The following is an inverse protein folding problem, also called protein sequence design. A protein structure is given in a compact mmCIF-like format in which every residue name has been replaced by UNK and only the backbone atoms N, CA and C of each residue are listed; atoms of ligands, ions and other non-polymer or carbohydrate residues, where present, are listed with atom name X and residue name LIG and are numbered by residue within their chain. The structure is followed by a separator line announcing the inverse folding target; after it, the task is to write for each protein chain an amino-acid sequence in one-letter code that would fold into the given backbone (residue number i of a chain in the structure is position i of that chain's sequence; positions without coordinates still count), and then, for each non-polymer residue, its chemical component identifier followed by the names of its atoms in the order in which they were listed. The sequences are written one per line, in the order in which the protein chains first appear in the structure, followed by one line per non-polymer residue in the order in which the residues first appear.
data_IF_366460251510
#
_entry.id   IF_366460251510
#
_cell.length_a   1.000
_cell.length_b   1.000
_cell.length_c   1.000
_cell.angle_alpha   90.00
_cell.angle_beta   90.00
_cell.angle_gamma   90.00
#
_symmetry.space_group_name_H-M   'P 1'
#
loop_
_entity.id
_entity.type
_entity.pdbx_description
1 polymer ?
#
# COMPACT_ATOMS: atom_id res chain seq x y z
N UNK A 1 -12.63 -9.58 41.03
CA UNK A 1 -12.11 -9.77 39.75
C UNK A 1 -12.74 -8.73 38.97
N UNK A 2 -11.93 -7.20 38.66
CA UNK A 2 -11.83 -6.37 38.20
C UNK A 2 -12.22 -6.48 36.99
N UNK A 3 -12.95 -6.41 36.33
CA UNK A 3 -13.51 -6.35 34.52
C UNK A 3 -12.42 -5.19 34.08
N UNK A 4 -11.62 -5.81 33.37
CA UNK A 4 -10.83 -4.69 32.40
C UNK A 4 -11.67 -4.53 31.08
N UNK A 5 -12.13 -3.21 30.86
CA UNK A 5 -12.66 -2.75 30.07
C UNK A 5 -11.82 -2.81 28.86
N UNK A 6 -12.22 -3.28 27.87
CA UNK A 6 -11.07 -3.46 26.06
C UNK A 6 -11.84 -2.27 25.94
N UNK A 7 -10.59 -1.14 26.00
CA UNK A 7 -10.79 0.19 25.90
C UNK A 7 -10.08 -0.20 24.32
N UNK A 8 -10.87 0.44 22.94
CA UNK A 8 -10.48 0.17 21.78
C UNK A 8 -8.67 0.80 21.76
N UNK A 9 -7.85 -0.12 22.05
CA UNK A 9 -6.54 0.00 21.47
C UNK A 9 -6.69 0.79 20.12
N UNK A 10 -5.95 2.05 20.49
CA UNK A 10 -5.41 2.66 19.34
C UNK A 10 -5.16 1.61 18.13
N UNK A 11 -5.73 2.42 16.65
CA UNK A 11 -5.17 1.81 15.67
C UNK A 11 -3.57 1.94 15.75
N UNK A 12 -3.15 0.35 15.25
CA UNK A 12 -1.82 0.75 15.16
C UNK A 12 -1.00 1.79 13.91
N UNK A 13 -0.02 2.09 14.45
CA UNK A 13 0.83 2.85 13.32
C UNK A 13 0.07 4.40 13.27
N UNK A 14 -1.13 4.58 13.71
CA UNK A 14 -2.11 5.44 13.58
C UNK A 14 -1.16 6.98 13.09
N UNK A 15 -0.31 7.40 14.09
CA UNK A 15 0.26 8.83 14.29
C UNK A 15 1.92 8.58 13.49
N UNK A 16 2.12 7.06 12.75
CA UNK A 16 3.54 7.25 12.25
C UNK A 16 3.07 6.47 10.77
N UNK A 17 1.85 6.57 10.27
CA UNK A 17 1.73 5.78 9.01
C UNK A 17 0.59 6.88 8.07
N UNK A 18 0.68 7.22 6.55
CA UNK A 18 -0.03 8.15 6.28
C UNK A 18 -0.47 7.36 5.01
N UNK A 19 -1.37 7.64 4.09
CA UNK A 19 -2.11 6.76 2.91
C UNK A 19 -2.17 7.67 1.78
N UNK A 20 -1.30 7.50 0.95
CA UNK A 20 -1.29 8.32 -0.48
C UNK A 20 -1.91 7.97 -1.30
N UNK A 21 -2.94 8.43 -1.68
CA UNK A 21 -3.82 8.22 -2.81
C UNK A 21 -3.80 9.35 -4.36
N UNK A 22 -3.36 8.61 -5.24
CA UNK A 22 -3.78 9.49 -6.24
C UNK A 22 -5.19 9.07 -6.87
N UNK A 23 -5.24 10.09 -7.29
CA UNK A 23 -7.02 10.36 -8.12
C UNK A 23 -7.25 11.33 -9.49
N UNK A 24 -8.06 11.04 -10.15
CA UNK A 24 -8.67 11.76 -11.41
C UNK A 24 -10.49 12.68 -10.53
N UNK A 25 -11.26 11.82 -9.92
CA UNK A 25 -12.55 11.79 -9.84
C UNK A 25 -12.64 11.51 -8.22
N UNK A 26 -14.01 12.13 -7.62
CA UNK A 26 -14.49 11.99 -6.13
C UNK A 26 -13.66 10.67 -5.64
N UNK A 27 -13.20 11.05 -4.67
CA UNK A 27 -13.02 9.71 -3.30
C UNK A 27 -14.04 9.08 -2.64
N UNK A 28 -15.41 8.91 -3.34
CA UNK A 28 -16.66 8.25 -2.60
C UNK A 28 -16.38 6.39 -2.67
N UNK A 29 -15.58 6.06 -2.84
CA UNK A 29 -14.88 5.06 -2.46
C UNK A 29 -14.40 4.82 -0.80
N UNK A 30 -13.92 5.75 -0.20
CA UNK A 30 -13.20 5.92 0.81
C UNK A 30 -14.66 5.59 2.18
N UNK A 31 -15.90 6.11 1.60
CA UNK A 31 -17.00 5.11 2.49
C UNK A 31 -16.43 3.30 2.49
N UNK A 32 -16.11 3.25 1.99
CA UNK A 32 -16.36 1.22 2.07
C UNK A 32 -14.96 0.99 2.47
N UNK A 33 -13.95 2.30 2.65
CA UNK A 33 -13.30 2.00 3.14
C UNK A 33 -13.03 2.75 4.98
N UNK A 34 -13.50 3.39 4.92
CA UNK A 34 -13.91 4.45 5.95
C UNK A 34 -13.82 3.62 7.41
N UNK A 35 -14.19 2.41 7.79
CA UNK A 35 -13.86 1.53 8.90
C UNK A 35 -12.19 1.25 9.39
N UNK A 36 -11.63 1.18 7.94
CA UNK A 36 -9.98 0.82 8.05
C UNK A 36 -9.79 2.12 8.24
N UNK A 37 -9.79 3.04 7.47
CA UNK A 37 -9.19 4.59 6.95
C UNK A 37 -8.92 5.54 7.80
N UNK A 38 -10.20 5.90 8.35
CA UNK A 38 -11.10 6.97 9.15
C UNK A 38 -9.59 7.66 10.30
N UNK A 39 -9.07 6.50 11.21
CA UNK A 39 -8.03 6.88 12.03
C UNK A 39 -6.87 7.71 11.14
N UNK A 40 -6.29 7.49 10.10
CA UNK A 40 -5.42 7.76 9.85
C UNK A 40 -5.38 9.05 8.30
N UNK A 41 -4.01 9.59 8.26
CA UNK A 41 -4.14 11.06 7.97
C UNK A 41 -3.90 10.23 6.42
N UNK A 42 -4.87 11.15 5.66
CA UNK A 42 -4.57 11.02 3.70
C UNK A 42 -3.76 12.16 3.42
N UNK A 43 -2.88 11.34 2.26
CA UNK A 43 -1.92 12.60 1.32
C UNK A 43 -3.08 11.92 -0.20
N UNK A 44 -3.68 12.84 -0.40
CA UNK A 44 -4.33 12.73 -1.70
C UNK A 44 -3.32 13.86 -2.95
N UNK A 45 -3.13 13.13 -4.27
CA UNK A 45 -2.68 13.82 -5.11
C UNK A 45 -3.76 13.70 -6.21
N UNK A 46 -3.75 15.14 -6.53
CA UNK A 46 -4.66 14.89 -7.69
C UNK A 46 -4.11 15.18 -9.21
N UNK A 47 -4.44 14.61 -9.71
CA UNK A 47 -3.63 14.72 -11.20
C UNK A 47 -4.81 14.96 -12.13
N UNK A 48 -4.51 15.65 -13.41
CA UNK A 48 -5.58 16.14 -14.64
C UNK A 48 -5.32 17.10 -14.48
N UNK A 49 -6.78 17.66 -14.83
CA UNK A 49 -7.30 19.11 -14.70
C UNK A 49 -7.47 19.77 -13.09
N UNK A 50 -6.29 20.76 -12.59
CA UNK A 50 -6.93 21.25 -11.46
C UNK A 50 -7.45 21.99 -11.10
N UNK A 51 -8.23 22.40 -12.54
CA UNK A 51 -9.16 23.64 -11.70
C UNK A 51 -10.84 22.86 -11.57
N UNK A 52 -10.50 21.49 -11.69
CA UNK A 52 -11.54 20.07 -11.37
C UNK A 52 -11.69 20.16 -9.74
N UNK A 53 -12.76 20.66 -9.35
CA UNK A 53 -12.97 20.30 -7.48
C UNK A 53 -13.26 18.71 -6.97
N UNK A 54 -12.32 18.37 -6.54
CA UNK A 54 -11.91 16.82 -6.62
C UNK A 54 -13.02 16.54 -4.54
N UNK A 55 -14.27 16.11 -4.68
CA UNK A 55 -14.82 16.10 -3.31
C UNK A 55 -14.20 14.72 -2.67
N UNK A 56 -14.26 14.43 -1.71
CA UNK A 56 -13.79 14.01 0.00
C UNK A 56 -14.49 13.78 0.58
N UNK A 57 -14.94 12.86 1.20
CA UNK A 57 -16.15 12.50 2.18
C UNK A 57 -15.87 13.17 3.15
N UNK A 58 -17.11 13.83 4.28
CA UNK A 58 -16.64 14.53 5.30
C UNK A 58 -15.98 13.10 6.45
N UNK A 59 -15.47 13.89 7.96
CA UNK A 59 -14.88 13.14 8.51
C UNK A 59 -13.04 12.33 8.25
N UNK A 60 -12.75 12.69 7.32
CA UNK A 60 -11.20 12.28 7.06
C UNK A 60 -10.57 13.57 7.40
N UNK A 61 -9.32 13.30 7.54
CA UNK A 61 -7.93 14.09 8.19
C UNK A 61 -7.05 13.86 6.64
N UNK A 62 -7.44 15.23 6.07
CA UNK A 62 -6.50 15.00 4.53
C UNK A 62 -5.36 16.13 4.39
N UNK A 63 -4.93 16.35 3.48
CA UNK A 63 -3.96 16.82 2.21
C UNK A 63 -4.33 17.00 1.36
N UNK A 64 -4.79 17.64 0.70
CA UNK A 64 -5.09 17.81 -1.04
C UNK A 64 -4.12 18.50 -1.99
N UNK A 65 -3.40 17.48 -2.76
CA UNK A 65 -2.46 18.63 -3.81
C UNK A 65 -2.83 18.54 -5.10
N UNK A 66 -2.68 19.07 -5.79
CA UNK A 66 -2.86 18.94 -7.40
C UNK A 66 -1.52 19.92 -8.19
N UNK A 67 -1.58 19.81 -9.83
CA UNK A 67 -0.54 20.39 -10.45
C UNK A 67 -0.16 21.51 -10.32
N UNK A 68 -0.90 22.85 -9.86
CA UNK A 68 -0.52 23.77 -9.37
C UNK A 68 0.14 23.84 -7.95
N UNK A 69 0.17 23.52 -6.81
CA UNK A 69 0.57 22.85 -5.75
C UNK A 69 2.18 22.62 -6.30
N UNK A 70 2.36 21.34 -6.99
CA UNK A 70 3.22 20.50 -7.14
C UNK A 70 4.47 21.74 -8.31
N UNK A 71 3.74 22.21 -9.07
CA UNK A 71 4.75 23.52 -9.56
C UNK A 71 5.19 24.54 -8.44
N UNK A 72 4.25 24.87 -7.42
CA UNK A 72 4.54 25.81 -6.97
C UNK A 72 5.67 25.42 -5.79
N UNK A 73 5.56 24.22 -5.28
CA UNK A 73 6.77 23.16 -4.26
C UNK A 73 7.85 22.84 -4.96
N UNK A 74 7.79 22.33 -6.48
CA UNK A 74 8.95 22.10 -6.95
C UNK A 74 9.97 23.08 -7.64
N UNK A 75 8.82 23.54 -8.54
CA UNK A 75 9.43 24.32 -9.18
C UNK A 75 10.03 24.35 -10.47
N UNK A 76 11.04 24.46 -11.15
CA UNK A 76 11.28 23.76 -12.41
C UNK A 76 11.64 22.46 -12.12
N UNK A 77 11.52 21.47 -11.12
CA UNK A 77 11.62 20.42 -10.85
C UNK A 77 10.53 19.55 -10.68
N UNK A 78 9.01 19.85 -10.83
CA UNK A 78 8.20 19.59 -11.28
C UNK A 78 8.04 18.69 -12.73
N UNK A 79 8.53 18.96 -13.35
CA UNK A 79 8.95 17.78 -14.51
C UNK A 79 9.37 16.36 -13.80
N UNK A 80 9.77 16.20 -12.71
CA UNK A 80 9.94 15.02 -11.70
C UNK A 80 9.03 14.10 -11.35
N UNK A 81 7.64 14.82 -11.49
CA UNK A 81 6.46 14.39 -10.77
C UNK A 81 5.12 14.09 -12.01
N UNK A 82 5.01 12.57 -12.51
CA UNK A 82 4.63 12.32 -13.59
C UNK A 82 2.73 12.84 -13.82
N UNK A 83 2.67 13.13 -15.03
CA UNK A 83 1.49 13.75 -15.12
C UNK A 83 0.63 12.65 -16.19
N UNK A 84 -0.64 13.00 -15.76
CA UNK A 84 -1.83 12.10 -16.51
C UNK A 84 -1.88 10.63 -16.19
N UNK A 85 -1.27 10.26 -15.35
CA UNK A 85 -0.99 9.38 -14.77
C UNK A 85 -0.83 9.04 -13.22
N UNK A 86 -0.80 7.97 -12.42
CA UNK A 86 -1.22 7.32 -11.36
C UNK A 86 0.60 7.24 -10.35
N UNK A 87 1.51 7.41 -10.97
CA UNK A 87 2.69 7.80 -11.19
C UNK A 87 2.83 9.39 -10.14
N UNK A 88 1.88 10.21 -10.63
CA UNK A 88 1.91 11.24 -9.44
C UNK A 88 1.87 11.06 -8.16
N UNK A 89 1.39 9.99 -7.68
CA UNK A 89 1.35 9.40 -5.92
C UNK A 89 3.16 9.92 -5.37
N UNK A 90 4.27 9.89 -6.13
CA UNK A 90 5.52 9.96 -5.92
C UNK A 90 5.83 11.38 -5.04
N UNK A 91 4.44 12.56 -5.72
CA UNK A 91 4.63 13.67 -4.89
C UNK A 91 3.95 13.48 -3.42
N UNK A 92 3.01 12.45 -3.21
CA UNK A 92 2.49 11.96 -1.98
C UNK A 92 3.58 11.44 -1.02
N UNK A 93 4.76 10.83 -1.63
CA UNK A 93 5.80 10.07 -1.21
C UNK A 93 6.69 11.45 -0.50
N UNK A 94 7.14 11.90 -1.04
CA UNK A 94 8.22 13.01 -1.17
C UNK A 94 7.59 13.82 0.09
N UNK A 95 5.75 14.07 -0.12
CA UNK A 95 5.77 15.38 0.99
C UNK A 95 5.06 14.63 2.44
N UNK A 96 5.12 13.24 2.48
CA UNK A 96 5.21 12.67 3.79
C UNK A 96 6.18 13.20 4.73
N UNK A 97 6.02 13.18 5.59
CA UNK A 97 7.11 12.88 7.19
C UNK A 97 6.77 11.87 7.73
N UNK A 98 5.92 11.28 7.59
CA UNK A 98 5.67 9.93 8.61
C UNK A 98 6.41 8.77 7.81
N UNK A 99 6.73 7.99 8.87
CA UNK A 99 7.64 6.52 8.59
C UNK A 99 7.23 5.78 7.91
N UNK A 100 5.92 4.76 8.02
CA UNK A 100 5.15 4.45 7.22
C UNK A 100 4.29 5.07 6.28
N UNK A 101 4.25 4.63 5.16
CA UNK A 101 3.26 5.11 3.88
C UNK A 101 2.62 3.81 3.37
N UNK A 102 1.29 3.74 3.10
CA UNK A 102 0.31 3.08 3.09
C UNK A 102 -0.12 3.67 1.49
N UNK A 103 -0.16 3.10 0.10
CA UNK A 103 -0.44 3.75 -1.10
C UNK A 103 -2.01 2.53 -1.99
N UNK A 104 -2.86 3.03 -2.00
CA UNK A 104 -3.72 2.67 -2.76
C UNK A 104 -4.31 3.39 -3.92
N UNK A 105 -5.13 2.96 -4.81
CA UNK A 105 -5.62 3.28 -5.85
C UNK A 105 -7.50 4.02 -5.57
N UNK A 106 -7.90 5.25 -6.42
CA UNK A 106 -8.93 5.28 -6.46
C UNK A 106 -10.18 4.38 -6.33
N UNK A 107 -9.59 3.64 -7.40
CA UNK A 107 -10.52 2.21 -7.80
C UNK A 107 -10.80 1.19 -6.64
N UNK A 108 -9.61 0.72 -5.96
CA UNK A 108 -9.55 -0.20 -5.22
C UNK A 108 -10.12 -0.29 -4.24
N UNK A 109 -11.46 -1.06 -4.19
CA UNK A 109 -12.42 -1.68 -3.48
C UNK A 109 -12.23 -2.67 -2.43
N UNK A 110 -12.64 -2.32 -1.24
CA UNK A 110 -12.47 -3.59 0.00
C UNK A 110 -13.23 -4.92 -0.68
N UNK A 111 -12.49 -5.77 -0.50
CA UNK A 111 -12.63 -6.90 -1.11
C UNK A 111 -12.87 -7.82 0.24
N UNK A 112 -13.61 -9.38 -0.03
CA UNK A 112 -14.11 -10.34 0.61
C UNK A 112 -12.98 -11.48 0.56
N UNK A 113 -12.89 -12.13 1.85
CA UNK A 113 -12.68 -13.21 1.72
C UNK A 113 -13.57 -14.49 1.71
N UNK A 114 -13.09 -15.99 1.23
CA UNK A 114 -13.88 -16.84 0.57
C UNK A 114 -14.89 -17.51 1.90
N UNK A 115 -15.07 -16.66 3.27
CA UNK A 115 -16.12 -16.93 4.24
C UNK A 115 -16.96 -15.48 4.12
N UNK A 116 -16.74 -14.55 3.29
CA UNK A 116 -17.54 -13.02 2.58
C UNK A 116 -17.36 -12.28 3.84
N UNK A 117 -16.25 -12.13 4.56
CA UNK A 117 -15.89 -11.29 5.64
C UNK A 117 -14.59 -10.29 4.71
N UNK A 118 -15.03 -9.39 4.90
CA UNK A 118 -14.50 -8.21 4.56
C UNK A 118 -12.80 -7.64 5.04
N UNK A 119 -11.88 -7.73 3.96
CA UNK A 119 -10.41 -7.59 4.07
C UNK A 119 -10.14 -6.48 4.67
N UNK A 120 -9.42 -6.10 5.59
CA UNK A 120 -8.58 -4.71 5.65
C UNK A 120 -7.02 -5.11 4.92
N UNK A 121 -6.91 -5.01 4.14
CA UNK A 121 -5.66 -5.15 3.29
C UNK A 121 -4.55 -3.83 4.27
N UNK A 122 -4.58 -2.89 4.86
CA UNK A 122 -4.08 -1.68 5.54
C UNK A 122 -3.69 -2.68 6.75
N UNK A 123 -4.18 -3.20 7.63
CA UNK A 123 -3.82 -3.93 8.56
C UNK A 123 -2.82 -5.16 8.39
N UNK A 124 -3.16 -6.10 6.82
CA UNK A 124 -2.21 -6.56 6.90
C UNK A 124 -1.00 -5.92 6.32
N UNK A 125 -0.74 -4.92 5.97
CA UNK A 125 0.09 -4.50 5.33
C UNK A 125 0.79 -3.79 6.55
N UNK A 126 0.26 -3.26 7.03
CA UNK A 126 0.99 -2.73 8.49
C UNK A 126 1.87 -4.41 9.81
N UNK A 127 1.15 -5.05 9.83
CA UNK A 127 1.46 -6.55 10.23
C UNK A 127 2.88 -7.04 9.58
N UNK A 128 2.58 -6.99 8.21
CA UNK A 128 3.97 -7.54 7.41
C UNK A 128 5.03 -5.95 7.96
N UNK A 129 4.70 -4.90 7.77
CA UNK A 129 5.59 -4.09 7.75
C UNK A 129 6.62 -4.39 9.49
N UNK A 130 5.79 -4.83 10.56
CA UNK A 130 6.16 -4.30 11.76
C UNK A 130 6.36 -5.81 12.09
N UNK A 131 6.59 -6.86 11.04
CA UNK A 131 7.17 -7.81 11.52
C UNK A 131 8.62 -8.38 10.38
N UNK A 132 9.28 -8.93 11.43
CA UNK A 132 10.93 -9.70 9.96
C UNK A 132 9.94 -10.59 8.87
N UNK A 133 11.39 -10.24 7.95
CA UNK A 133 11.19 -10.41 7.19
C UNK A 133 12.28 -11.83 7.20
N UNK A 134 12.15 -12.98 5.54
CA UNK A 134 13.12 -13.76 5.79
C UNK A 134 13.86 -13.90 4.62
N UNK A 135 14.68 -13.18 3.83
CA UNK A 135 15.12 -12.55 2.57
C UNK A 135 16.33 -13.81 2.16
N UNK A 136 17.19 -14.01 3.31
CA UNK A 136 18.17 -15.11 3.07
C UNK A 136 17.98 -16.10 3.31
N UNK A 137 16.79 -16.68 2.91
CA UNK A 137 16.72 -18.14 2.91
C UNK A 137 14.91 -18.10 2.22
N UNK A 138 14.99 -18.55 0.95
CA UNK A 138 13.51 -18.97 0.53
C UNK A 138 12.77 -20.01 1.11
N UNK A 139 12.12 -19.36 2.05
CA UNK A 139 10.69 -20.65 2.47
C UNK A 139 9.45 -20.48 1.38
N UNK A 140 9.69 -22.06 1.01
CA UNK A 140 8.28 -22.54 0.14
C UNK A 140 7.14 -22.69 0.47
N UNK A 141 7.12 -22.53 1.77
CA UNK A 141 6.03 -23.40 2.50
C UNK A 141 4.94 -22.31 3.62
N UNK A 142 5.32 -20.80 4.24
CA UNK A 142 4.41 -20.09 4.26
C UNK A 142 5.37 -19.42 5.41
N UNK A 143 5.25 -17.98 5.57
CA UNK A 143 5.55 -17.06 6.57
C UNK A 143 6.05 -17.65 7.69
N UNK A 144 7.07 -17.85 8.56
CA UNK A 144 7.14 -18.78 9.89
C UNK A 144 7.30 -17.69 10.77
N UNK A 145 6.94 -16.82 10.50
CA UNK A 145 6.17 -15.31 11.90
C UNK A 145 5.21 -15.18 11.91
N UNK A 146 4.23 -15.91 11.03
CA UNK A 146 2.25 -15.67 11.28
C UNK A 146 2.14 -17.03 12.43
N UNK A 147 1.01 -16.03 12.49
CA UNK A 147 0.34 -17.04 14.11
C UNK A 147 0.42 -18.69 13.59
N UNK A 148 0.75 -19.28 14.66
CA UNK A 148 0.28 -21.12 14.27
C UNK A 148 1.93 -21.62 13.34
N UNK A 149 2.67 -20.92 12.61
CA UNK A 149 3.80 -21.10 12.06
C UNK A 149 4.79 -21.84 13.19
N UNK A 150 5.74 -22.12 11.81
CA UNK A 150 7.51 -21.84 13.08
C UNK A 150 8.30 -22.12 12.12
N UNK A 151 9.82 -21.57 11.93
CA UNK A 151 10.45 -22.12 11.15
C UNK A 151 10.69 -23.58 10.74
N UNK A 152 10.64 -24.01 9.94
CA UNK A 152 10.50 -25.00 8.85
C UNK A 152 12.10 -26.21 8.79
N UNK A 153 11.92 -27.17 8.77
CA UNK A 153 13.18 -28.22 8.76
C UNK A 153 14.85 -27.24 7.84
N UNK A 154 15.92 -27.50 8.55
CA UNK A 154 17.06 -26.67 8.21
C UNK A 154 17.28 -25.03 8.03
N UNK A 155 16.26 -25.11 8.12
CA UNK A 155 16.16 -23.04 8.27
C UNK A 155 17.11 -23.07 9.53
N UNK A 156 18.41 -21.84 9.47
CA UNK A 156 19.31 -21.88 10.20
C UNK A 156 19.10 -20.76 11.25
N UNK A 157 19.51 -21.57 12.37
CA UNK A 157 18.89 -20.72 13.80
C UNK A 157 19.34 -18.78 14.13
N UNK A 158 20.86 -18.90 13.16
CA UNK A 158 21.48 -17.67 13.51
C UNK A 158 20.15 -16.80 12.26
N UNK A 159 19.34 -17.10 11.35
CA UNK A 159 18.46 -16.62 10.58
C UNK A 159 16.91 -15.63 11.32
N UNK A 160 17.18 -16.66 12.70
CA UNK A 160 15.43 -16.44 12.48
C UNK A 160 14.83 -15.28 13.20
N UNK A 161 15.87 -14.54 13.82
CA UNK A 161 15.38 -13.07 14.05
C UNK A 161 14.91 -12.32 12.61
N UNK A 162 15.62 -12.62 11.43
CA UNK A 162 14.83 -11.88 10.39
C UNK A 162 15.81 -10.82 10.03
N UNK A 163 15.20 -10.00 9.15
CA UNK A 163 15.57 -8.79 8.47
C UNK A 163 14.38 -8.06 8.75
N UNK A 164 14.45 -6.64 9.04
CA UNK A 164 13.53 -5.69 9.09
C UNK A 164 13.17 -5.37 7.65
N UNK A 165 11.51 -5.23 7.56
CA UNK A 165 10.56 -5.28 6.52
C UNK A 165 10.31 -3.98 5.75
N UNK A 166 11.31 -3.61 4.48
CA UNK A 166 11.14 -2.31 3.97
C UNK A 166 10.04 -2.30 3.35
N UNK A 167 9.32 -3.29 2.35
CA UNK A 167 8.27 -3.08 1.84
C UNK A 167 6.99 -4.42 1.85
N UNK A 168 6.00 -4.05 1.93
CA UNK A 168 4.47 -4.78 2.21
C UNK A 168 3.94 -4.77 0.46
N UNK A 169 3.97 -5.37 -0.59
CA UNK A 169 3.29 -5.43 -1.49
C UNK A 169 2.03 -6.35 -2.10
N UNK A 170 0.93 -6.36 -2.11
CA UNK A 170 -0.36 -6.76 -2.52
C UNK A 170 -1.15 -7.16 -3.41
N UNK A 171 -1.92 -8.05 -3.97
CA UNK A 171 -2.11 -8.10 -5.49
C UNK A 171 -3.84 -7.69 -4.82
N UNK A 172 -4.37 -7.45 -6.08
CA UNK A 172 -6.45 -7.72 -5.61
C UNK A 172 -6.72 -8.90 -6.94
N UNK A 173 -7.91 -8.90 -6.36
CA UNK A 173 -8.76 -9.84 -7.15
C UNK A 173 -9.48 -8.67 -8.64
N UNK A 174 -10.17 -8.72 -9.38
CA UNK A 174 -11.06 -9.07 -10.54
C UNK A 174 -10.05 -8.87 -11.88
N UNK A 175 -9.14 -7.29 -11.77
CA UNK A 175 -8.39 -7.26 -13.13
C UNK A 175 -6.83 -7.58 -12.35
N UNK A 176 -6.80 -8.91 -13.55
CA UNK A 176 -5.40 -9.60 -12.97
C UNK A 176 -4.65 -8.06 -13.60
N UNK A 177 -3.09 -8.16 -12.50
CA UNK A 177 -2.03 -7.36 -12.72
C UNK A 177 -1.18 -7.81 -13.81
N UNK A 178 -1.69 -7.84 -15.24
CA UNK A 178 -1.22 -8.11 -16.61
C UNK A 178 0.00 -6.73 -16.96
N UNK A 179 0.92 -6.49 -17.92
CA UNK A 179 1.16 -6.26 -18.61
C UNK A 179 0.74 -5.45 -19.89
N UNK A 180 0.53 -4.20 -20.22
CA UNK A 180 -0.52 -3.50 -20.88
C UNK A 180 -0.94 -4.55 -22.12
N UNK A 181 0.07 -4.66 -22.80
CA UNK A 181 -0.05 -5.43 -24.15
C UNK A 181 -0.82 -6.87 -23.32
N UNK A 182 -0.88 -7.45 -22.64
CA UNK A 182 -1.34 -8.55 -22.36
C UNK A 182 -3.15 -8.51 -22.14
N UNK A 183 -2.66 -7.37 -20.93
CA UNK A 183 -4.40 -6.64 -20.71
C UNK A 183 -5.17 -6.11 -22.18
N UNK A 184 -4.69 -5.67 -23.31
CA UNK A 184 -5.36 -5.37 -24.38
C UNK A 184 -5.73 -6.93 -24.74
N UNK A 185 -5.38 -8.01 -24.62
CA UNK A 185 -5.56 -9.31 -25.63
C UNK A 185 -6.80 -9.84 -24.66
N UNK A 186 -6.45 -9.79 -23.27
CA UNK A 186 -7.45 -10.34 -22.13
C UNK A 186 -8.28 -9.90 -21.97
N UNK A 187 -9.40 -9.21 -22.06
CA UNK A 187 -10.32 -7.81 -21.72
C UNK A 187 -11.20 -8.41 -20.92
N UNK A 188 -11.48 -10.02 -21.01
CA UNK A 188 -12.20 -10.18 -19.79
C UNK A 188 -12.42 -11.03 -19.27
N UNK A 189 -10.57 -11.73 -19.03
CA UNK A 189 -10.04 -12.24 -17.80
C UNK A 189 -10.23 -11.68 -16.15
N UNK A 190 -10.69 -12.38 -15.23
CA UNK A 190 -10.93 -11.50 -13.95
C UNK A 190 -10.02 -12.79 -13.26
N UNK A 191 -9.29 -12.25 -12.08
CA UNK A 191 -8.74 -12.89 -10.90
C UNK A 191 -9.99 -13.20 -10.17
N UNK A 192 -10.65 -14.09 -10.11
CA UNK A 192 -11.32 -14.69 -9.37
C UNK A 192 -10.43 -15.37 -7.64
N UNK A 193 -9.85 -15.92 -8.01
CA UNK A 193 -8.45 -16.83 -6.92
C UNK A 193 -8.37 -16.18 -5.86
N UNK A 194 -8.81 -16.15 -4.79
CA UNK A 194 -8.28 -15.68 -3.68
C UNK A 194 -7.29 -16.60 -3.17
N UNK A 195 -5.91 -15.49 -2.87
CA UNK A 195 -4.77 -16.30 -1.63
C UNK A 195 -4.38 -16.11 -0.75
N UNK A 196 -4.62 -16.71 0.43
CA UNK A 196 -4.08 -16.15 1.23
C UNK A 196 -2.65 -16.70 1.34
N UNK A 197 -1.71 -15.85 0.93
CA UNK A 197 -0.49 -16.44 1.18
C UNK A 197 0.28 -15.03 1.26
N UNK A 198 1.76 -14.73 2.73
CA UNK A 198 2.65 -14.40 2.68
C UNK A 198 3.88 -14.97 2.06
N UNK A 199 4.40 -14.11 1.64
CA UNK A 199 5.91 -14.77 1.11
C UNK A 199 6.87 -13.35 1.28
N UNK A 200 8.19 -13.78 1.57
CA UNK A 200 9.18 -12.97 1.35
C UNK A 200 9.70 -13.25 0.27
N UNK A 201 10.08 -11.78 -0.60
CA UNK A 201 11.06 -12.16 -1.81
C UNK A 201 12.40 -12.22 -1.23
N UNK A 202 13.17 -12.71 -1.80
CA UNK A 202 14.89 -13.56 -1.60
C UNK A 202 15.62 -12.27 -2.23
N UNK A 203 16.36 -12.34 -1.08
CA UNK A 203 17.60 -11.49 -1.71
C UNK A 203 18.18 -11.51 -3.03
N UNK A 204 18.23 -10.56 -3.70
CA UNK A 204 18.77 -10.30 -4.99
C UNK A 204 17.51 -10.85 -6.16
N UNK A 205 16.52 -11.02 -5.98
CA UNK A 205 15.58 -11.51 -6.72
C UNK A 205 14.46 -10.23 -7.48
N UNK A 206 14.40 -10.57 -8.60
CA UNK A 206 13.67 -9.75 -9.13
C UNK A 206 11.84 -10.20 -8.94
N UNK A 207 10.96 -9.11 -8.81
CA UNK A 207 9.78 -9.41 -8.97
C UNK A 207 8.70 -8.31 -9.37
N UNK A 208 8.10 -8.58 -9.93
CA UNK A 208 6.18 -7.34 -10.50
C UNK A 208 6.42 -6.84 -8.97
N UNK A 209 6.17 -5.51 -9.04
CA UNK A 209 5.42 -4.57 -7.85
C UNK A 209 5.28 -3.59 -8.38
N UNK A 210 3.43 -3.45 -8.02
CA UNK A 210 2.83 -2.51 -8.90
C UNK A 210 2.42 -1.78 -7.67
N UNK A 211 1.78 -0.42 -8.22
CA UNK A 211 1.90 0.91 -6.66
C UNK A 211 0.61 0.81 -6.35
N UNK A 212 -0.27 -0.04 -6.82
CA UNK A 212 -1.82 0.07 -6.58
C UNK A 212 -2.13 -0.48 -4.84
N UNK A 213 -1.43 -1.18 -4.69
CA UNK A 213 -1.62 -1.50 -3.20
C UNK A 213 -0.18 -2.18 -2.83
N UNK A 214 0.34 -1.45 -1.62
CA UNK A 214 1.79 -1.22 -1.37
C UNK A 214 1.58 -0.28 -0.16
N UNK A 215 2.67 -1.08 0.94
CA UNK A 215 3.10 -0.60 2.24
C UNK A 215 4.49 -0.27 2.09
N UNK A 216 5.17 0.59 2.99
CA UNK A 216 6.65 0.72 3.10
C UNK A 216 7.13 1.78 3.99
N UNK A 217 8.47 0.98 4.77
CA UNK A 217 8.93 2.20 5.66
C UNK A 217 9.76 3.06 4.50
N UNK A 218 9.38 4.12 4.60
CA UNK A 218 10.40 5.44 4.18
C UNK A 218 11.47 5.46 4.85
N UNK A 219 12.24 5.10 5.84
CA UNK A 219 13.37 5.17 6.81
C UNK A 219 14.24 4.61 6.14
N UNK A 220 13.61 3.25 5.42
CA UNK A 220 14.37 2.22 5.13
C UNK A 220 14.61 2.12 3.89
N UNK A 221 13.96 2.69 2.74
CA UNK A 221 13.70 3.02 1.58
C UNK A 221 14.77 4.04 0.79
N UNK A 222 14.88 5.09 1.81
CA UNK A 222 16.01 6.10 1.78
C UNK A 222 15.42 7.79 1.29
N UNK A 223 15.80 7.94 0.12
CA UNK A 223 15.48 9.36 -0.27
C UNK A 223 14.07 9.65 -1.12
N UNK A 224 13.79 8.11 -1.78
CA UNK A 224 12.27 8.50 -2.24
C UNK A 224 12.24 7.21 -2.89
N UNK A 225 10.70 6.39 -2.49
CA UNK A 225 10.54 5.54 -3.61
C UNK A 225 10.16 5.91 -4.90
N UNK A 226 10.25 5.67 -5.95
CA UNK A 226 9.74 6.52 -6.84
C UNK A 226 9.34 5.38 -8.35
N UNK A 227 8.07 5.52 -8.60
CA UNK A 227 7.42 5.06 -10.05
C UNK A 227 7.68 5.51 -11.17
N UNK A 228 8.30 5.05 -12.62
CA UNK A 228 8.08 6.39 -13.34
C UNK A 228 7.55 5.14 -14.15
N UNK A 229 6.47 5.86 -14.85
CA UNK A 229 5.10 5.77 -15.64
C UNK A 229 5.94 5.47 -16.76
N UNK A 230 5.92 4.31 -17.75
CA UNK A 230 6.35 4.18 -18.93
C UNK A 230 5.39 4.71 -19.78
N UNK A 231 6.33 6.19 -20.55
CA UNK A 231 5.62 6.81 -21.47
C UNK A 231 6.41 6.10 -23.20
#
# INVERSE_FOLDING_TARGET
MATVDISKSSPPLKDELDIVIPTIRNLDFLEMWRPFFQPYHLIIVQDGDPSKVIKVPEGFDYELYNRNDINKILGPKSSCISFKDSACRCFGYMVSKKKYIFTIDDDCFVAKDPTGKEINALEQHIKNLLTPSTPFFFNTLYDPYREGADFVRGYPFSLREGAPTAVSHGLWLNIPDYDAPTQLVKPRERNTRYVDAVMTIPKGTLFPMCGMNLAFNRELIGPAMYFRAHG
#
